data_IF_621088507253
#
_entry.id   IF_621088507253
#
_cell.length_a   1.000
_cell.length_b   1.000
_cell.length_c   1.000
_cell.angle_alpha   90.00
_cell.angle_beta   90.00
_cell.angle_gamma   90.00
#
_symmetry.space_group_name_H-M   'P 1'
#
loop_
_entity.id
_entity.type
_entity.pdbx_description
1 polymer ?
#
# COMPACT_ATOMS: atom_id res chain seq x y z
N UNK A 1 9.20 -1.94 -11.44
CA UNK A 1 8.64 -3.35 -12.73
C UNK A 1 7.58 -3.38 -12.78
N UNK A 2 7.37 -3.88 -13.94
CA UNK A 2 5.74 -4.12 -14.38
C UNK A 2 5.35 -5.33 -13.70
N UNK A 3 4.01 -5.46 -13.44
CA UNK A 3 3.73 -6.52 -12.56
C UNK A 3 3.52 -7.67 -13.31
N UNK A 4 3.19 -7.86 -14.46
CA UNK A 4 2.84 -9.41 -15.25
C UNK A 4 3.80 -9.10 -16.39
N UNK A 5 4.68 -10.51 -16.83
CA UNK A 5 4.80 -10.55 -18.24
C UNK A 5 4.02 -11.07 -19.23
N UNK A 6 3.90 -10.08 -20.05
CA UNK A 6 2.81 -9.49 -21.14
C UNK A 6 3.82 -10.01 -22.50
N UNK A 7 2.99 -10.64 -23.40
CA UNK A 7 3.34 -11.33 -24.84
C UNK A 7 3.60 -9.71 -25.43
N UNK A 8 3.36 -8.26 -25.06
CA UNK A 8 3.73 -7.06 -26.15
C UNK A 8 3.34 -5.78 -25.11
N UNK A 9 4.09 -5.25 -25.27
CA UNK A 9 3.96 -3.59 -24.36
C UNK A 9 2.46 -3.06 -24.59
N UNK A 10 1.93 -2.93 -25.51
CA UNK A 10 0.31 -2.70 -25.28
C UNK A 10 -0.74 -3.44 -23.98
N UNK A 11 -0.29 -4.78 -24.13
CA UNK A 11 -1.09 -5.48 -23.39
C UNK A 11 -0.32 -5.37 -21.73
N UNK A 12 0.90 -5.52 -21.84
CA UNK A 12 1.27 -4.72 -20.84
C UNK A 12 0.98 -3.65 -19.93
N UNK A 13 0.64 -2.40 -20.50
CA UNK A 13 0.41 -1.14 -20.36
C UNK A 13 -0.91 -1.37 -20.04
N UNK A 14 -2.26 -1.91 -20.90
CA UNK A 14 -3.21 -2.48 -19.81
C UNK A 14 -3.70 -3.24 -19.16
N UNK A 15 -2.92 -3.95 -18.17
CA UNK A 15 -2.86 -4.64 -17.29
C UNK A 15 -1.74 -4.13 -16.06
N UNK A 16 -1.13 -2.65 -16.63
CA UNK A 16 -0.89 -2.06 -15.27
C UNK A 16 -1.58 -1.92 -14.45
N UNK A 17 -1.78 -1.80 -13.40
CA UNK A 17 -2.72 -1.84 -12.25
C UNK A 17 -3.02 -0.05 -12.04
N UNK A 18 -1.74 0.78 -12.12
CA UNK A 18 -1.75 2.25 -11.51
C UNK A 18 -2.52 2.43 -13.50
N UNK A 19 -4.13 2.74 -12.97
CA UNK A 19 -4.99 3.90 -12.41
C UNK A 19 -5.84 3.66 -12.08
N UNK A 20 -6.28 2.18 -11.81
CA UNK A 20 -7.46 1.75 -11.65
C UNK A 20 -8.07 2.02 -10.39
N UNK A 21 -9.65 2.35 -10.03
CA UNK A 21 -9.86 2.40 -8.83
C UNK A 21 -9.83 1.51 -7.48
N UNK A 22 -10.21 2.51 -6.47
CA UNK A 22 -9.47 1.79 -5.02
C UNK A 22 -9.75 0.24 -4.95
N UNK A 23 -11.50 -0.07 -5.26
CA UNK A 23 -11.56 -1.46 -5.59
C UNK A 23 -10.65 -2.62 -6.44
N UNK A 24 -10.89 -2.32 -7.91
CA UNK A 24 -9.35 -3.41 -8.04
C UNK A 24 -8.07 -3.20 -7.29
N UNK A 25 -7.69 -2.09 -7.29
CA UNK A 25 -6.23 -2.20 -6.16
C UNK A 25 -6.75 -3.39 -4.90
N UNK A 26 -7.48 -2.57 -4.25
CA UNK A 26 -8.33 -3.76 -2.66
C UNK A 26 -7.96 -5.29 -3.71
N UNK A 27 -8.49 -5.46 -4.78
CA UNK A 27 -8.56 -6.89 -4.97
C UNK A 27 -6.90 -7.65 -5.42
N UNK A 28 -6.27 -6.36 -6.05
CA UNK A 28 -5.17 -6.76 -5.88
C UNK A 28 -4.09 -7.11 -4.64
N UNK A 29 -4.36 -6.30 -3.85
CA UNK A 29 -3.71 -6.28 -2.59
C UNK A 29 -3.95 -7.45 -2.06
N UNK A 30 -5.10 -7.42 -1.50
CA UNK A 30 -5.56 -8.84 -0.42
C UNK A 30 -5.22 -10.11 -1.29
N UNK A 31 -5.10 -10.19 -2.65
CA UNK A 31 -4.56 -11.84 -3.44
C UNK A 31 -3.21 -11.95 -3.21
N UNK A 32 -2.73 -10.76 -2.89
CA UNK A 32 -1.17 -10.83 -2.56
C UNK A 32 -0.53 -10.80 -1.28
N UNK A 33 -1.17 -10.32 -0.29
CA UNK A 33 -1.16 -10.57 1.28
C UNK A 33 -1.50 -12.31 1.55
N UNK A 34 -2.51 -12.72 0.84
CA UNK A 34 -3.02 -14.22 1.14
C UNK A 34 -1.99 -15.21 0.31
N UNK A 35 -1.38 -14.84 -0.44
CA UNK A 35 -0.46 -15.59 -1.41
C UNK A 35 1.26 -15.13 -0.98
N UNK A 36 1.57 -14.20 -0.10
CA UNK A 36 3.03 -13.89 0.64
C UNK A 36 2.59 -14.21 1.75
N UNK A 37 1.56 -15.02 2.50
CA UNK A 37 1.28 -15.20 4.05
C UNK A 37 1.81 -13.86 4.68
N UNK A 38 1.25 -12.42 4.79
CA UNK A 38 2.11 -11.40 5.21
C UNK A 38 1.24 -11.08 6.08
N UNK A 39 1.83 -10.88 7.08
CA UNK A 39 1.23 -10.59 8.91
C UNK A 39 0.53 -9.16 8.82
N UNK A 40 1.17 -8.33 8.23
CA UNK A 40 1.79 -6.77 8.32
C UNK A 40 1.55 -5.75 7.56
N UNK A 41 0.87 -4.70 7.05
CA UNK A 41 0.70 -3.68 5.78
C UNK A 41 1.05 -2.55 6.57
N UNK A 42 2.06 -1.76 6.00
CA UNK A 42 2.05 0.14 5.85
C UNK A 42 1.94 0.43 4.85
N UNK A 43 0.70 1.14 4.85
CA UNK A 43 0.40 1.96 3.45
C UNK A 43 1.15 3.42 3.68
N UNK A 44 2.32 3.56 2.90
CA UNK A 44 2.60 5.07 2.53
C UNK A 44 1.92 5.41 1.49
N UNK A 45 1.43 6.81 1.62
CA UNK A 45 1.03 7.87 0.58
C UNK A 45 1.58 9.16 0.53
N UNK A 46 1.72 9.69 -0.14
CA UNK A 46 1.96 10.90 -0.44
C UNK A 46 1.64 12.05 -0.05
N UNK A 47 1.91 13.22 0.77
CA UNK A 47 0.99 14.05 1.27
C UNK A 47 0.31 14.86 0.35
N UNK A 48 -0.71 15.09 0.36
CA UNK A 48 -1.63 16.21 -1.18
C UNK A 48 -1.69 15.30 -2.01
N UNK A 49 -2.02 13.87 -1.76
CA UNK A 49 -2.32 13.31 -2.74
C UNK A 49 -3.88 12.72 -2.75
N UNK A 50 -4.55 13.24 -3.17
CA UNK A 50 -6.43 12.89 -3.55
C UNK A 50 -6.58 11.37 -3.37
N UNK A 51 -5.72 10.64 -3.53
CA UNK A 51 -5.75 8.97 -3.18
C UNK A 51 -5.56 8.76 -1.73
N UNK A 52 -5.51 9.25 -0.84
CA UNK A 52 -5.27 9.13 0.79
C UNK A 52 -6.62 9.17 1.02
N UNK A 53 -7.74 9.76 0.18
CA UNK A 53 -9.09 9.10 0.95
C UNK A 53 -9.57 7.32 0.55
N UNK A 54 -8.52 6.84 -0.58
CA UNK A 54 -8.61 5.26 -0.67
C UNK A 54 -8.26 4.40 1.04
N UNK A 55 -7.44 5.41 1.49
CA UNK A 55 -6.93 4.49 3.24
C UNK A 55 -8.02 4.30 3.67
N UNK A 56 -9.15 5.19 3.88
CA UNK A 56 -10.18 4.75 4.77
C UNK A 56 -10.95 3.37 4.17
N UNK A 57 -10.86 3.20 2.76
CA UNK A 57 -11.23 1.76 2.42
C UNK A 57 -10.46 0.96 2.88
N UNK A 58 -9.05 0.96 2.10
CA UNK A 58 -7.87 0.32 2.09
C UNK A 58 -7.85 -0.07 4.06
N UNK A 59 -8.20 0.28 5.15
CA UNK A 59 -8.15 0.45 6.29
C UNK A 59 -9.01 -0.60 7.07
N UNK A 60 -10.90 -0.63 5.92
CA UNK A 60 -11.78 -1.42 6.14
C UNK A 60 -11.56 -2.67 6.42
N UNK A 61 -11.05 -3.02 4.55
CA UNK A 61 -11.38 -3.78 3.81
C UNK A 61 -10.09 -4.88 4.57
N UNK A 62 -8.72 -4.12 4.87
CA UNK A 62 -7.28 -5.32 5.07
C UNK A 62 -7.76 -5.78 6.71
N UNK A 63 -7.99 -7.09 6.77
CA UNK A 63 -7.91 -7.19 8.16
C UNK A 63 -6.76 -7.81 9.23
N UNK A 64 -5.66 -7.49 8.32
CA UNK A 64 -4.40 -7.67 9.61
C UNK A 64 -4.14 -6.51 9.63
N UNK A 65 -3.06 -6.76 10.85
CA UNK A 65 -2.53 -5.16 11.10
C UNK A 65 -1.66 -4.11 9.79
N UNK A 66 -2.52 -3.15 10.38
CA UNK A 66 -2.62 -2.34 9.26
C UNK A 66 -1.71 -0.50 9.46
N UNK A 67 -1.12 -0.04 9.45
CA UNK A 67 -0.33 1.45 9.45
C UNK A 67 -0.07 2.18 8.36
N UNK A 68 -1.15 3.42 8.62
CA UNK A 68 -0.67 4.59 7.25
C UNK A 68 -0.32 5.72 7.56
N UNK A 69 1.39 5.81 6.86
CA UNK A 69 2.43 6.51 6.77
C UNK A 69 2.02 7.69 5.72
N UNK A 70 2.49 8.83 6.16
CA UNK A 70 2.63 10.19 4.87
C UNK A 70 3.79 10.60 4.93
N UNK A 71 4.15 10.88 3.81
CA UNK A 71 5.66 11.83 3.68
C UNK A 71 5.43 12.34 2.16
N UNK A 72 6.38 13.20 2.27
CA UNK A 72 6.59 14.44 1.10
C UNK A 72 7.94 14.15 -0.12
N UNK A 73 8.85 14.34 1.01
CA UNK A 73 10.14 14.63 0.25
C UNK A 73 11.31 13.09 0.83
N UNK A 74 12.16 13.02 0.26
CA UNK A 74 12.75 11.44 0.33
C UNK A 74 13.63 12.21 1.38
N UNK A 75 13.28 12.39 2.82
CA UNK A 75 14.19 12.88 4.05
C UNK A 75 13.96 12.07 4.97
N UNK A 76 15.04 12.25 6.29
CA UNK A 76 15.22 11.07 7.12
C UNK A 76 13.28 11.70 8.19
N UNK A 77 13.06 9.86 8.56
CA UNK A 77 12.16 9.88 8.98
C UNK A 77 12.24 11.36 10.53
N UNK A 78 10.92 12.04 10.71
CA UNK A 78 10.41 12.54 11.63
C UNK A 78 10.31 11.55 12.63
N UNK A 79 10.55 12.59 14.42
CA UNK A 79 10.24 11.63 15.28
C UNK A 79 8.83 11.05 15.55
N UNK A 80 7.68 11.62 15.26
CA UNK A 80 6.31 11.06 15.23
C UNK A 80 6.32 9.54 14.33
N UNK A 81 6.85 9.91 13.34
CA UNK A 81 6.92 8.76 12.25
C UNK A 81 7.38 7.48 12.86
N UNK A 82 8.32 7.66 13.09
CA UNK A 82 9.55 6.69 13.91
C UNK A 82 8.85 6.10 14.88
N UNK A 83 8.43 6.94 16.08
CA UNK A 83 7.33 6.22 17.06
C UNK A 83 6.20 5.38 16.89
N UNK A 84 5.86 6.12 15.80
CA UNK A 84 4.49 5.21 15.16
C UNK A 84 4.74 3.63 14.55
N UNK A 85 5.86 3.59 14.08
CA UNK A 85 6.59 2.29 13.48
C UNK A 85 7.02 1.60 15.08
N UNK A 86 8.09 2.23 15.51
CA UNK A 86 8.48 1.33 17.03
C UNK A 86 6.96 0.86 17.55
N UNK A 87 6.30 1.83 17.83
CA UNK A 87 4.57 1.27 18.59
C UNK A 87 4.14 0.11 17.92
N UNK A 88 4.41 0.26 16.40
CA UNK A 88 3.22 -1.05 15.33
C UNK A 88 4.18 -1.88 15.75
N UNK A 89 5.33 -2.02 15.62
CA UNK A 89 6.05 -3.01 15.63
C UNK A 89 6.23 -3.76 16.79
N UNK A 90 5.82 -2.73 18.63
CA UNK A 90 6.31 -3.47 19.60
C UNK A 90 4.85 -4.19 19.65
N UNK A 91 3.35 -4.06 19.21
CA UNK A 91 2.26 -4.38 19.41
C UNK A 91 1.58 -5.59 18.41
N UNK A 92 2.66 -5.67 17.17
CA UNK A 92 2.20 -6.34 16.32
C UNK A 92 3.59 -7.65 15.47
N UNK A 93 4.78 -7.15 15.80
CA UNK A 93 6.00 -7.87 15.75
C UNK A 93 6.15 -8.44 16.33
#
# INVERSE_FOLDING_TARGET
SMPYLCSDIVEQYLVYTYPYGVFARLEDILSQLNLRKIDMVISYTQSFCHLQIDNILLKKHIKIPFLNLEGDRPEELDSRTLLQLESFFEVYG
#
